data_IF_454493263138
#
_entry.id   IF_454493263138
#
_cell.length_a   1.000
_cell.length_b   1.000
_cell.length_c   1.000
_cell.angle_alpha   90.00
_cell.angle_beta   90.00
_cell.angle_gamma   90.00
#
_symmetry.space_group_name_H-M   'P 1'
#
loop_
_entity.id
_entity.type
_entity.pdbx_description
1 polymer ?
#
# COMPACT_ATOMS: atom_id res chain seq x y z
N UNK A 1 -11.21 -11.93 -18.28
CA UNK A 1 -10.21 -11.87 -16.70
C UNK A 1 -9.50 -10.64 -16.41
N UNK A 2 -10.85 -9.98 -15.67
CA UNK A 2 -10.67 -8.78 -15.37
C UNK A 2 -9.88 -8.91 -13.62
N UNK A 3 -8.64 -9.28 -13.41
CA UNK A 3 -8.41 -9.24 -12.41
C UNK A 3 -7.29 -8.59 -11.69
N UNK A 4 -6.82 -7.43 -12.32
CA UNK A 4 -5.97 -6.56 -11.97
C UNK A 4 -6.18 -4.75 -11.51
N UNK A 5 -7.30 -4.67 -11.54
CA UNK A 5 -7.66 -3.30 -11.54
C UNK A 5 -8.48 -2.83 -9.64
N UNK A 6 -8.51 -4.17 -9.16
CA UNK A 6 -9.18 -4.09 -7.96
C UNK A 6 -7.99 -4.12 -6.46
N UNK A 7 -7.11 -4.04 -7.05
CA UNK A 7 -6.56 -4.11 -5.74
C UNK A 7 -5.74 -3.43 -5.15
N UNK A 8 -5.11 -2.05 -5.75
CA UNK A 8 -4.89 -0.80 -5.17
C UNK A 8 -6.46 -0.13 -4.83
N UNK A 9 -7.41 -0.63 -4.79
CA UNK A 9 -8.49 -0.33 -3.74
C UNK A 9 -8.48 -0.35 -2.10
N UNK A 10 -7.26 -1.31 -2.03
CA UNK A 10 -7.38 -1.74 -0.78
C UNK A 10 -6.14 -1.77 0.15
N UNK A 11 -5.41 -0.60 -0.71
CA UNK A 11 -4.23 0.00 0.21
C UNK A 11 -4.63 1.63 0.01
N UNK A 12 -4.12 2.18 1.16
CA UNK A 12 -4.14 3.76 1.14
C UNK A 12 -2.61 3.77 1.54
N UNK A 13 -2.07 4.80 1.40
CA UNK A 13 -0.57 5.29 2.12
C UNK A 13 -1.38 7.17 2.36
N UNK A 14 -0.13 7.18 3.42
CA UNK A 14 0.32 8.52 4.21
C UNK A 14 1.76 8.68 4.24
N UNK A 15 1.59 10.13 4.37
CA UNK A 15 2.92 10.77 4.94
C UNK A 15 3.22 11.33 6.11
N UNK A 16 4.03 11.13 6.77
CA UNK A 16 4.24 11.31 8.00
C UNK A 16 4.50 13.32 7.67
N UNK A 17 4.43 14.31 8.25
CA UNK A 17 4.42 15.21 7.68
C UNK A 17 6.08 15.66 8.75
N UNK A 18 6.01 15.49 10.08
CA UNK A 18 6.90 14.81 11.22
C UNK A 18 8.60 14.48 10.51
N UNK A 19 8.75 13.02 10.02
CA UNK A 19 9.91 12.67 9.58
C UNK A 19 9.56 12.57 8.17
N UNK A 20 8.73 12.74 7.56
CA UNK A 20 8.99 12.82 5.83
C UNK A 20 8.78 11.44 5.07
N UNK A 21 8.66 10.31 5.89
CA UNK A 21 8.34 9.05 5.99
C UNK A 21 7.10 8.47 5.25
N UNK A 22 6.71 7.82 4.21
CA UNK A 22 5.50 7.23 3.36
C UNK A 22 5.29 5.70 4.38
N UNK A 23 4.07 5.62 4.54
CA UNK A 23 3.90 3.83 4.86
C UNK A 23 2.42 3.55 4.60
N UNK A 24 1.99 2.68 4.10
CA UNK A 24 0.95 1.83 3.59
C UNK A 24 -0.13 1.28 4.45
N UNK A 25 -1.65 1.55 4.51
CA UNK A 25 -2.02 0.73 5.02
C UNK A 25 -3.23 -0.22 4.81
N UNK A 26 -3.98 -1.28 4.73
CA UNK A 26 -5.03 -1.82 4.72
C UNK A 26 -6.50 -0.47 4.54
N UNK A 27 -7.08 -0.43 3.71
CA UNK A 27 -8.46 0.04 3.70
C UNK A 27 -9.56 -0.85 4.98
N UNK A 28 -9.73 -2.14 5.36
CA UNK A 28 -9.81 -2.48 6.30
C UNK A 28 -9.42 -2.60 7.82
N UNK A 29 -7.59 -1.84 7.53
CA UNK A 29 -7.61 -1.71 8.95
C UNK A 29 -7.81 0.04 9.58
N UNK A 30 -8.11 0.74 8.33
CA UNK A 30 -8.88 2.11 8.53
C UNK A 30 -9.80 1.84 9.14
N UNK A 31 -10.98 1.46 8.26
CA UNK A 31 -12.40 1.14 8.99
C UNK A 31 -12.32 0.32 10.40
N UNK A 32 -11.52 -0.32 11.00
CA UNK A 32 -11.96 -1.12 11.93
C UNK A 32 -11.44 -0.31 13.23
N UNK A 33 -10.45 0.76 12.75
CA UNK A 33 -9.53 1.15 13.54
C UNK A 33 -10.73 2.44 14.46
N UNK A 34 -10.72 2.17 15.53
CA UNK A 34 -11.65 3.00 16.44
C UNK A 34 -10.20 4.06 16.80
N UNK A 35 -9.86 4.90 16.85
CA UNK A 35 -8.94 5.33 17.66
C UNK A 35 -8.11 6.98 16.43
N UNK A 36 -7.01 7.37 16.89
CA UNK A 36 -6.17 8.13 15.66
C UNK A 36 -5.09 7.59 15.26
N UNK A 37 -4.52 7.79 13.92
CA UNK A 37 -3.45 7.33 13.40
C UNK A 37 -2.03 8.28 13.58
N UNK A 38 -1.37 7.21 13.71
CA UNK A 38 0.06 7.82 14.11
C UNK A 38 1.13 7.12 13.46
N UNK A 39 2.07 7.84 12.83
CA UNK A 39 3.38 7.54 12.28
C UNK A 39 4.28 6.20 12.78
N UNK A 40 4.35 5.16 12.46
CA UNK A 40 4.97 3.80 12.69
C UNK A 40 6.76 4.11 13.06
N UNK A 41 7.36 5.19 12.56
CA UNK A 41 8.49 5.39 12.65
C UNK A 41 9.00 6.44 13.80
N UNK A 42 7.78 7.20 14.00
CA UNK A 42 8.51 8.73 14.88
C UNK A 42 6.71 8.44 15.72
N UNK A 43 5.95 8.32 15.98
CA UNK A 43 4.76 8.19 16.63
C UNK A 43 4.21 9.58 16.90
N UNK A 44 4.71 10.60 15.78
CA UNK A 44 3.90 11.56 15.66
C UNK A 44 2.45 11.38 14.51
N UNK A 45 1.52 11.96 15.15
CA UNK A 45 0.23 12.30 14.74
C UNK A 45 -0.01 12.91 13.76
N UNK A 46 1.09 13.50 13.61
CA UNK A 46 1.28 14.75 12.04
C UNK A 46 1.25 14.10 10.56
N UNK A 47 -0.11 12.91 10.13
CA UNK A 47 -0.04 12.22 9.06
C UNK A 47 -0.96 12.78 8.22
N UNK A 48 -0.80 12.20 6.50
CA UNK A 48 -1.70 13.08 5.92
C UNK A 48 -1.76 11.78 5.09
N UNK A 49 -3.15 11.39 4.22
CA UNK A 49 -3.50 10.62 2.92
C UNK A 49 -2.87 11.52 2.12
N UNK A 50 -2.45 10.09 1.37
CA UNK A 50 -1.58 10.70 0.08
C UNK A 50 -2.86 9.73 -0.91
N UNK A 51 -2.94 10.15 -2.23
CA UNK A 51 -3.76 9.62 -3.16
C UNK A 51 -2.62 8.41 -3.74
N UNK A 52 -2.97 7.49 -4.32
CA UNK A 52 -1.65 6.27 -4.59
C UNK A 52 -2.40 5.65 -5.79
N UNK A 53 -3.39 6.17 -6.60
CA UNK A 53 -3.45 4.65 -7.34
C UNK A 53 -2.49 4.52 -8.21
N UNK A 54 -1.41 4.82 -8.22
CA UNK A 54 -0.30 4.95 -9.28
C UNK A 54 1.09 3.99 -8.97
N UNK A 55 1.84 4.86 -7.65
CA UNK A 55 2.98 4.60 -7.21
C UNK A 55 2.86 2.39 -7.01
N UNK A 56 1.74 2.26 -6.16
CA UNK A 56 2.30 1.11 -5.68
C UNK A 56 1.89 0.11 -6.96
N UNK A 57 1.24 0.14 -7.81
CA UNK A 57 1.17 -0.69 -9.07
C UNK A 57 2.82 -0.98 -9.67
N UNK A 58 3.34 0.19 -9.36
CA UNK A 58 4.54 -0.28 -10.13
C UNK A 58 5.35 -1.10 -9.23
N UNK A 59 5.21 -1.00 -7.76
CA UNK A 59 6.38 -1.78 -6.80
C UNK A 59 5.73 -2.85 -6.87
N UNK A 60 4.35 -3.61 -6.81
CA UNK A 60 3.72 -4.61 -6.52
C UNK A 60 3.68 -5.77 -7.77
N UNK A 61 3.90 -4.85 -9.04
CA UNK A 61 4.14 -5.77 -10.41
C UNK A 61 6.01 -6.19 -10.43
N UNK A 62 6.76 -5.27 -9.58
CA UNK A 62 7.89 -5.90 -9.63
C UNK A 62 8.02 -7.61 -8.92
N UNK A 63 7.24 -7.89 -8.28
CA UNK A 63 7.05 -8.87 -7.28
C UNK A 63 6.05 -9.83 -8.03
N UNK A 64 5.57 -9.83 -9.68
CA UNK A 64 4.35 -10.53 -10.15
C UNK A 64 5.70 -12.27 -10.53
N UNK A 65 4.85 -12.72 -10.31
CA UNK A 65 5.50 -14.28 -10.51
C UNK A 65 4.54 -15.27 -11.61
N UNK A 66 5.13 -15.59 -13.00
CA UNK A 66 4.43 -16.17 -13.73
C UNK A 66 4.99 -17.68 -13.61
N UNK A 67 3.61 -18.63 -14.33
CA UNK A 67 4.21 -20.31 -14.70
C UNK A 67 4.84 -19.89 -16.15
N UNK A 68 6.11 -20.73 -16.17
CA UNK A 68 5.98 -21.00 -17.77
C UNK A 68 6.51 -22.09 -17.62
N UNK A 69 6.18 -22.89 -18.51
CA UNK A 69 6.33 -24.38 -18.37
C UNK A 69 6.77 -24.99 -17.21
N UNK A 70 5.15 -24.63 -16.16
CA UNK A 70 4.79 -25.21 -15.01
C UNK A 70 5.95 -24.86 -13.98
N UNK A 71 6.70 -24.28 -14.38
CA UNK A 71 7.87 -23.63 -13.34
C UNK A 71 7.29 -22.17 -12.46
N UNK A 72 7.69 -21.58 -11.33
CA UNK A 72 7.22 -20.50 -10.78
C UNK A 72 8.33 -19.46 -11.31
N UNK A 73 8.30 -18.48 -12.49
CA UNK A 73 9.23 -17.51 -12.55
C UNK A 73 8.79 -15.93 -12.17
N UNK A 74 9.96 -15.09 -11.79
CA UNK A 74 9.63 -13.85 -11.72
C UNK A 74 9.85 -13.22 -12.67
N UNK A 75 8.67 -12.25 -13.48
CA UNK A 75 8.55 -11.85 -14.72
C UNK A 75 9.90 -10.77 -14.86
#
# INVERSE_FOLDING_TARGET
>A
MKEGEDMLSMYTSYVCRSCKREFVLLLEDIEVMQGYLVCPYCSSRKVKKENIADDLKEFMSERSYIRVNGALRQK
#
